data_IF_699154693100
#
_entry.id   IF_699154693100
#
_cell.length_a   1.000
_cell.length_b   1.000
_cell.length_c   1.000
_cell.angle_alpha   90.00
_cell.angle_beta   90.00
_cell.angle_gamma   90.00
#
_symmetry.space_group_name_H-M   'P 1'
#
loop_
_entity.id
_entity.type
_entity.pdbx_description
1 polymer ?
#
# COMPACT_ATOMS: atom_id res chain seq x y z
N UNK A 1 13.38 -6.66 1.15
CA UNK A 1 14.78 -5.79 1.15
C UNK A 1 14.27 -5.36 2.40
N UNK A 2 13.61 -5.00 3.10
CA UNK A 2 13.03 -3.82 4.11
C UNK A 2 13.75 -4.08 5.23
N UNK A 3 13.73 -5.46 6.05
CA UNK A 3 13.82 -5.61 7.41
C UNK A 3 15.08 -5.82 7.43
N UNK A 4 16.01 -5.91 6.66
CA UNK A 4 17.37 -6.61 7.42
C UNK A 4 18.10 -5.52 8.82
N UNK A 5 17.91 -4.22 8.76
CA UNK A 5 18.52 -3.39 9.61
C UNK A 5 17.55 -3.89 10.76
N UNK A 6 17.01 -4.12 10.94
CA UNK A 6 15.98 -3.51 12.45
C UNK A 6 15.88 -5.05 13.21
N UNK A 7 16.23 -6.24 12.73
CA UNK A 7 16.18 -7.05 13.47
C UNK A 7 15.26 -7.75 14.24
N UNK A 8 15.61 -8.55 15.83
CA UNK A 8 14.20 -9.10 16.51
C UNK A 8 13.58 -7.41 17.19
N UNK A 9 14.00 -6.12 16.95
CA UNK A 9 13.59 -5.39 17.65
C UNK A 9 12.35 -4.82 17.26
N UNK A 10 11.96 -5.50 16.29
CA UNK A 10 10.76 -5.46 15.35
C UNK A 10 9.55 -5.94 15.64
N UNK A 11 9.99 -7.13 16.98
CA UNK A 11 8.39 -8.12 16.85
C UNK A 11 8.02 -7.59 18.23
N UNK A 12 8.35 -6.41 18.79
CA UNK A 12 7.26 -5.96 20.13
C UNK A 12 7.17 -4.27 20.02
N UNK A 13 7.93 -3.47 18.42
CA UNK A 13 7.42 -2.38 18.67
C UNK A 13 7.05 -1.89 17.39
N UNK A 14 6.43 -0.79 17.37
CA UNK A 14 5.89 -0.21 15.91
C UNK A 14 7.10 0.19 14.78
N UNK A 15 7.22 -0.49 13.73
CA UNK A 15 8.24 -0.69 12.74
C UNK A 15 8.75 0.96 12.42
N UNK A 16 7.56 1.94 12.26
CA UNK A 16 8.12 3.46 12.05
C UNK A 16 8.42 4.14 13.05
N UNK A 17 8.79 3.44 13.99
CA UNK A 17 9.50 4.01 15.08
C UNK A 17 10.85 3.44 15.34
N UNK A 18 11.03 2.02 15.17
CA UNK A 18 12.76 1.45 15.43
C UNK A 18 13.19 1.95 14.48
N UNK A 19 12.57 2.18 12.79
CA UNK A 19 13.48 2.41 11.33
C UNK A 19 13.84 3.88 11.56
N UNK A 20 13.19 5.13 12.35
CA UNK A 20 13.22 6.74 12.54
C UNK A 20 14.35 6.43 13.59
N UNK A 21 14.66 5.50 14.87
CA UNK A 21 15.72 5.52 15.80
C UNK A 21 16.61 5.24 15.13
N UNK A 22 16.58 3.88 14.27
CA UNK A 22 17.74 3.11 14.03
C UNK A 22 18.62 4.10 12.95
N UNK A 23 17.66 5.24 12.22
CA UNK A 23 18.62 5.95 11.27
C UNK A 23 18.87 7.36 11.77
N UNK A 24 17.82 7.41 12.99
CA UNK A 24 18.43 9.24 13.23
C UNK A 24 19.87 8.35 14.19
N UNK A 25 20.45 6.92 15.00
CA UNK A 25 21.58 6.97 15.65
C UNK A 25 22.46 6.33 15.02
N UNK A 26 22.28 5.89 13.43
CA UNK A 26 22.91 5.83 12.88
C UNK A 26 23.58 6.65 11.67
N UNK A 27 22.97 7.59 11.56
CA UNK A 27 23.33 8.79 10.78
C UNK A 27 23.24 10.55 11.70
N UNK A 28 24.01 11.19 12.06
CA UNK A 28 24.08 12.16 12.75
C UNK A 28 23.39 13.31 12.35
N UNK A 29 23.44 13.50 11.07
CA UNK A 29 22.93 14.82 10.56
C UNK A 29 21.43 13.88 9.64
N UNK A 30 20.57 12.93 10.27
CA UNK A 30 19.31 12.92 9.81
C UNK A 30 18.00 13.01 10.66
N UNK A 31 16.95 13.59 10.25
CA UNK A 31 16.00 14.03 11.35
C UNK A 31 14.84 13.11 10.85
N UNK A 32 14.29 12.00 11.29
CA UNK A 32 13.55 11.46 10.46
C UNK A 32 12.59 11.23 11.80
N UNK A 33 11.40 11.76 11.40
CA UNK A 33 10.21 11.57 11.88
C UNK A 33 9.52 10.62 11.74
N UNK A 34 8.75 9.54 12.45
CA UNK A 34 8.18 8.51 12.40
C UNK A 34 6.81 8.83 12.35
N UNK A 35 5.82 8.23 11.52
CA UNK A 35 4.50 8.17 11.77
C UNK A 35 3.62 6.82 11.91
N UNK A 36 2.83 6.86 12.80
CA UNK A 36 2.78 5.30 12.94
C UNK A 36 0.98 5.26 12.86
N UNK A 37 0.50 5.44 11.36
CA UNK A 37 -0.43 5.56 11.02
C UNK A 37 -1.15 4.85 9.77
N UNK A 38 -2.21 5.24 9.47
CA UNK A 38 -2.50 4.54 7.55
C UNK A 38 -2.19 6.16 6.76
N UNK A 39 -2.28 5.59 6.18
CA UNK A 39 -1.77 7.15 4.72
C UNK A 39 -3.02 7.63 5.08
N UNK A 40 -4.06 7.13 4.75
CA UNK A 40 -6.07 7.52 4.91
C UNK A 40 -6.10 8.18 6.39
N UNK A 41 -5.21 8.16 7.27
CA UNK A 41 -5.75 9.25 8.63
C UNK A 41 -5.64 10.46 8.21
N UNK A 42 -4.45 10.95 7.35
CA UNK A 42 -3.70 11.89 7.09
C UNK A 42 -4.69 12.77 6.00
N UNK A 43 -4.72 14.02 6.38
CA UNK A 43 -5.28 15.37 5.61
C UNK A 43 -4.83 15.71 4.43
N UNK A 44 -4.99 16.49 3.07
CA UNK A 44 -4.68 16.74 2.15
C UNK A 44 -3.07 17.94 2.96
N UNK A 45 -3.50 18.47 3.96
CA UNK A 45 -2.44 19.75 4.36
C UNK A 45 -1.31 18.88 4.92
N UNK A 46 -1.20 17.85 5.12
CA UNK A 46 -0.21 16.72 5.69
C UNK A 46 -0.05 16.50 4.32
N UNK A 47 -0.28 16.09 3.15
CA UNK A 47 0.75 15.27 2.60
C UNK A 47 1.07 17.00 1.28
N UNK A 48 0.55 18.17 1.32
CA UNK A 48 1.35 19.20 1.00
C UNK A 48 2.62 19.82 1.39
N UNK A 49 2.83 19.09 2.79
CA UNK A 49 4.39 19.72 3.26
C UNK A 49 5.44 19.03 3.00
N UNK A 50 5.20 17.84 1.83
CA UNK A 50 6.39 17.65 1.17
C UNK A 50 6.71 17.79 -0.54
N UNK A 51 8.33 18.11 -0.71
CA UNK A 51 8.39 18.23 -2.15
C UNK A 51 8.73 16.78 -3.16
N UNK A 52 8.49 16.15 -2.00
CA UNK A 52 8.74 14.58 -2.84
C UNK A 52 7.73 13.73 -1.95
N UNK A 53 7.23 12.95 -2.43
CA UNK A 53 6.96 10.86 -2.18
C UNK A 53 7.72 10.37 -2.60
N UNK A 54 7.85 9.47 -1.64
CA UNK A 54 8.68 8.00 -2.37
C UNK A 54 7.70 6.57 -1.08
N UNK A 55 6.90 6.02 -2.61
CA UNK A 55 5.96 5.10 -1.89
C UNK A 55 6.68 3.21 -2.13
N UNK A 56 6.27 2.71 -1.07
CA UNK A 56 6.56 1.12 -1.53
C UNK A 56 5.93 0.43 -0.39
N UNK A 57 4.62 0.88 -0.82
CA UNK A 57 3.11 0.33 -0.30
C UNK A 57 3.06 -1.12 -0.75
N UNK A 58 2.51 -1.81 -0.34
CA UNK A 58 2.18 -3.72 -0.33
C UNK A 58 0.24 -3.65 -1.25
N UNK A 59 -0.10 -2.59 -1.30
CA UNK A 59 -1.53 -3.25 -1.67
C UNK A 59 -2.00 -1.75 -3.25
N UNK A 60 -2.33 -2.53 -3.87
CA UNK A 60 -2.87 -1.49 -5.24
C UNK A 60 -3.70 -0.50 -4.65
N UNK A 61 -4.50 -0.75 -3.43
CA UNK A 61 -5.49 0.11 -3.23
C UNK A 61 -4.58 1.32 -2.58
N UNK A 62 -3.91 0.75 -1.66
CA UNK A 62 -3.14 1.74 -1.30
C UNK A 62 -2.16 2.88 -2.00
N UNK A 63 -2.21 2.67 -3.07
CA UNK A 63 -0.96 3.30 -4.52
C UNK A 63 -2.23 4.15 -4.64
N UNK A 64 -3.21 3.85 -5.28
CA UNK A 64 -4.29 4.12 -5.82
C UNK A 64 -4.78 5.27 -5.12
N UNK A 65 -5.16 4.95 -3.76
CA UNK A 65 -4.94 6.28 -2.85
C UNK A 65 -4.69 7.26 -2.75
N UNK A 66 -2.92 6.80 -2.54
CA UNK A 66 -2.23 7.85 -3.09
C UNK A 66 -1.97 9.00 -3.93
N UNK A 67 -2.18 7.84 -4.94
CA UNK A 67 -2.27 8.70 -6.12
C UNK A 67 -3.21 9.84 -6.38
N UNK A 68 -4.46 9.58 -6.16
CA UNK A 68 -5.77 10.16 -6.05
C UNK A 68 -5.79 11.76 -5.05
N UNK A 69 -5.08 10.81 -3.95
CA UNK A 69 -4.68 12.52 -3.06
C UNK A 69 -3.86 13.47 -3.42
N UNK A 70 -2.76 12.82 -4.13
CA UNK A 70 -1.66 13.86 -5.03
C UNK A 70 -2.38 14.23 -5.95
N UNK A 71 -3.21 13.96 -6.63
CA UNK A 71 -4.24 14.39 -7.64
C UNK A 71 -5.16 15.74 -7.12
N UNK A 72 -5.58 15.25 -5.78
CA UNK A 72 -6.18 16.10 -5.57
C UNK A 72 -5.67 17.61 -4.81
N UNK A 73 -4.38 17.55 -4.63
CA UNK A 73 -3.64 18.58 -4.39
C UNK A 73 -3.24 19.62 -5.30
N UNK A 74 -3.55 19.00 -6.61
CA UNK A 74 -3.41 19.81 -7.86
C UNK A 74 -4.72 21.44 -8.00
N UNK A 75 -3.80 22.66 -7.96
CA UNK A 75 -4.07 23.91 -8.40
C UNK A 75 -4.52 24.29 -10.05
N UNK A 76 -5.42 24.92 -10.36
CA UNK A 76 -5.20 25.49 -11.54
C UNK A 76 -5.96 26.89 -11.80
N UNK A 77 -4.98 27.77 -12.01
CA UNK A 77 -5.34 29.37 -12.10
C UNK A 77 -5.38 29.25 -13.59
N UNK A 78 -6.74 30.15 -14.17
CA UNK A 78 -7.27 30.04 -15.37
C UNK A 78 -6.91 28.76 -16.18
N UNK A 79 -7.40 27.82 -16.35
CA UNK A 79 -7.25 26.93 -16.69
C UNK A 79 -6.04 26.09 -17.07
N UNK A 80 -4.66 26.76 -16.40
CA UNK A 80 -3.07 25.92 -16.27
C UNK A 80 -3.29 25.62 -14.98
N UNK A 81 -2.24 24.41 -15.09
CA UNK A 81 -1.67 23.67 -13.76
C UNK A 81 -0.78 24.36 -13.27
N UNK A 82 -1.04 25.23 -11.80
CA UNK A 82 0.11 25.90 -11.40
C UNK A 82 1.24 24.31 -10.70
N UNK A 83 2.40 24.39 -11.35
CA UNK A 83 3.18 23.69 -11.44
C UNK A 83 4.27 23.64 -9.81
N UNK A 84 3.71 24.81 -9.09
CA UNK A 84 4.35 24.54 -7.59
C UNK A 84 3.19 23.68 -6.94
N UNK A 85 1.72 23.47 -7.01
CA UNK A 85 1.22 22.48 -6.67
C UNK A 85 1.56 20.84 -6.69
N UNK A 86 2.72 20.63 -7.82
CA UNK A 86 2.89 19.27 -8.16
C UNK A 86 3.76 18.73 -7.16
N UNK A 87 3.29 17.66 -6.61
CA UNK A 87 4.63 16.78 -5.34
C UNK A 87 4.32 15.53 -6.58
N UNK A 88 5.89 15.47 -7.17
CA UNK A 88 6.66 14.65 -7.28
C UNK A 88 6.01 12.65 -6.95
N UNK A 89 5.93 11.68 -7.04
CA UNK A 89 5.21 10.52 -6.63
C UNK A 89 6.41 9.33 -7.49
N UNK A 90 6.99 8.72 -6.43
CA UNK A 90 8.19 7.83 -6.80
C UNK A 90 7.19 6.66 -6.51
N UNK A 91 7.17 5.59 -6.94
CA UNK A 91 6.36 4.43 -6.92
C UNK A 91 7.26 3.65 -7.44
N UNK A 92 7.02 2.34 -6.27
CA UNK A 92 7.71 1.16 -6.72
C UNK A 92 7.56 -0.30 -5.82
N UNK A 93 7.62 -1.23 -6.48
CA UNK A 93 7.07 -2.36 -5.98
C UNK A 93 7.83 -3.95 -6.08
N UNK A 94 8.15 -4.71 -5.61
CA UNK A 94 8.78 -6.30 -5.30
C UNK A 94 8.05 -7.09 -5.48
N UNK A 95 8.10 -7.93 -6.42
CA UNK A 95 7.54 -9.79 -6.14
C UNK A 95 8.61 -11.02 -6.57
N UNK A 96 8.59 -11.76 -6.11
CA UNK A 96 9.88 -12.22 -5.69
C UNK A 96 11.33 -11.77 -6.14
N UNK A 97 11.66 -12.08 -7.56
CA UNK A 97 13.01 -11.53 -8.04
C UNK A 97 12.85 -10.51 -8.94
N UNK A 98 11.04 -10.16 -9.44
CA UNK A 98 10.77 -9.06 -10.26
C UNK A 98 10.27 -7.96 -9.40
N UNK A 99 10.91 -6.72 -9.86
CA UNK A 99 10.49 -5.13 -9.92
C UNK A 99 10.45 -4.72 -10.75
N UNK A 100 9.71 -3.09 -9.60
CA UNK A 100 9.05 -2.02 -11.54
C UNK A 100 9.39 -0.69 -10.22
N UNK A 101 9.74 0.04 -10.89
CA UNK A 101 9.84 1.47 -10.27
C UNK A 101 9.31 2.70 -11.37
N UNK A 102 8.52 3.91 -10.90
CA UNK A 102 8.16 4.52 -11.86
C UNK A 102 7.38 5.95 -10.84
N UNK A 103 7.72 7.15 -12.11
CA UNK A 103 7.91 8.01 -11.64
C UNK A 103 6.53 9.28 -11.95
N UNK A 104 5.51 9.38 -11.59
CA UNK A 104 4.84 10.33 -10.77
C UNK A 104 4.43 11.49 -11.05
N UNK A 105 4.70 12.15 -12.54
CA UNK A 105 4.19 13.86 -11.62
C UNK A 105 2.51 14.26 -12.44
N UNK A 106 1.42 14.15 -11.43
CA UNK A 106 0.26 14.04 -11.57
C UNK A 106 -0.53 15.20 -12.40
N UNK A 107 -0.67 14.57 -13.30
CA UNK A 107 -1.76 15.30 -14.62
C UNK A 107 -0.71 15.60 -15.74
N UNK A 108 0.71 15.41 -15.32
CA UNK A 108 2.00 15.22 -16.60
C UNK A 108 2.12 14.16 -17.30
N UNK A 109 2.32 13.17 -16.42
CA UNK A 109 2.42 11.49 -16.39
C UNK A 109 1.52 10.34 -16.14
N UNK A 110 2.08 9.28 -17.17
CA UNK A 110 1.08 8.41 -16.58
C UNK A 110 1.11 8.06 -15.23
N UNK A 111 -0.22 8.17 -14.57
CA UNK A 111 -0.20 7.54 -12.97
C UNK A 111 -0.22 6.15 -12.51
N UNK A 112 -0.92 6.43 -11.54
CA UNK A 112 -1.08 4.67 -10.78
C UNK A 112 -2.66 4.35 -11.79
N UNK A 113 -3.26 4.86 -12.26
CA UNK A 113 -4.65 4.39 -12.71
C UNK A 113 -4.74 4.28 -14.47
N UNK A 114 -3.74 5.00 -14.85
CA UNK A 114 -3.25 5.35 -16.41
C UNK A 114 -2.51 3.58 -16.36
N UNK A 115 -1.94 3.27 -15.25
CA UNK A 115 -1.02 1.96 -15.36
C UNK A 115 -1.73 0.68 -14.76
N UNK A 116 -2.93 0.52 -14.60
CA UNK A 116 -3.56 -0.22 -13.37
C UNK A 116 -3.59 -1.75 -14.44
N UNK A 117 -3.93 -1.44 -15.76
CA UNK A 117 -4.00 -3.19 -16.37
C UNK A 117 -2.60 -3.64 -16.13
N UNK A 118 -1.58 -3.17 -15.64
CA UNK A 118 -0.22 -3.80 -15.93
C UNK A 118 0.26 -4.27 -14.38
N UNK A 119 -0.77 -4.16 -13.33
CA UNK A 119 -0.61 -5.00 -12.26
C UNK A 119 -1.08 -6.53 -12.56
N UNK A 120 -0.42 -7.26 -11.86
CA UNK A 120 -0.96 -8.80 -12.37
C UNK A 120 -2.21 -9.05 -11.71
N UNK A 121 -2.80 -9.98 -12.61
CA UNK A 121 -4.39 -10.71 -12.18
C UNK A 121 -4.22 -11.32 -10.65
N UNK A 122 -5.06 -10.53 -10.27
CA UNK A 122 -5.38 -11.58 -8.62
C UNK A 122 -5.82 -12.44 -9.03
N UNK A 123 -5.21 -13.60 -8.24
CA UNK A 123 -5.40 -15.19 -8.05
C UNK A 123 -7.43 -15.38 -7.55
N UNK A 124 -8.30 -15.14 -8.14
CA UNK A 124 -9.89 -15.38 -7.58
C UNK A 124 -10.20 -16.64 -8.11
N UNK A 125 -10.64 -18.06 -7.20
CA UNK A 125 -11.05 -18.94 -7.53
C UNK A 125 -12.47 -18.82 -7.63
N UNK A 126 -13.03 -19.73 -8.75
CA UNK A 126 -14.02 -19.84 -8.90
C UNK A 126 -15.34 -19.98 -7.46
N UNK A 127 -16.14 -19.91 -6.77
CA UNK A 127 -17.15 -20.73 -6.00
C UNK A 127 -17.66 -21.82 -6.46
N UNK A 128 -18.03 -22.01 -7.12
CA UNK A 128 -18.04 -23.39 -7.60
C UNK A 128 -17.35 -24.26 -8.09
N UNK A 129 -15.74 -24.19 -8.08
CA UNK A 129 -14.78 -25.03 -8.18
C UNK A 129 -14.53 -25.11 -6.17
N UNK A 130 -14.74 -23.96 -5.65
CA UNK A 130 -14.10 -23.83 -4.05
C UNK A 130 -14.91 -24.76 -3.22
N UNK A 131 -16.51 -25.11 -3.67
CA UNK A 131 -17.68 -25.83 -2.99
C UNK A 131 -17.59 -27.25 -3.29
N UNK A 132 -17.68 -27.62 -4.73
CA UNK A 132 -17.88 -28.91 -5.05
C UNK A 132 -17.16 -29.50 -5.99
N UNK A 133 -15.72 -28.96 -6.51
CA UNK A 133 -14.79 -28.89 -7.88
C UNK A 133 -13.07 -28.91 -7.01
N UNK A 134 -12.74 -28.89 -5.55
CA UNK A 134 -11.70 -28.66 -5.23
C UNK A 134 -10.72 -29.39 -6.01
N UNK A 135 -9.47 -28.93 -7.16
CA UNK A 135 -8.70 -29.87 -7.88
C UNK A 135 -7.28 -29.76 -7.16
N UNK A 136 -6.92 -28.31 -6.52
CA UNK A 136 -5.43 -28.15 -6.18
C UNK A 136 -5.72 -27.66 -4.59
N UNK A 137 -4.66 -28.12 -3.73
CA UNK A 137 -4.82 -27.66 -2.64
C UNK A 137 -4.89 -26.43 -1.98
N UNK A 138 -4.65 -25.56 -2.71
CA UNK A 138 -4.94 -23.82 -2.43
C UNK A 138 -6.53 -24.11 -2.53
N UNK A 139 -7.32 -24.76 -3.18
CA UNK A 139 -8.91 -24.98 -3.20
C UNK A 139 -9.42 -25.14 -2.10
N UNK A 140 -8.61 -26.24 -1.20
CA UNK A 140 -9.12 -27.12 -0.02
C UNK A 140 -8.91 -25.58 1.51
N UNK A 141 -7.72 -25.06 1.15
CA UNK A 141 -7.21 -24.37 1.83
C UNK A 141 -8.70 -23.06 2.08
N UNK A 142 -8.81 -22.59 0.39
CA UNK A 142 -9.45 -21.20 0.67
C UNK A 142 -11.10 -22.21 0.94
N UNK A 143 -11.54 -22.99 0.48
CA UNK A 143 -12.78 -23.66 0.77
C UNK A 143 -13.05 -23.73 2.71
N UNK A 144 -11.86 -24.16 3.55
CA UNK A 144 -11.78 -23.96 4.94
C UNK A 144 -11.93 -22.42 5.48
N UNK A 145 -11.39 -21.43 4.53
CA UNK A 145 -11.23 -20.01 4.85
C UNK A 145 -12.56 -19.28 4.93
N UNK A 146 -13.38 -20.05 3.63
CA UNK A 146 -14.37 -18.83 3.37
C UNK A 146 -15.54 -19.83 4.08
N UNK A 147 -15.83 -20.89 3.03
CA UNK A 147 -17.09 -21.66 3.53
C UNK A 147 -17.22 -22.07 5.08
N UNK A 148 -16.16 -23.04 5.74
CA UNK A 148 -16.26 -23.82 6.96
C UNK A 148 -15.57 -22.79 7.91
N UNK A 149 -15.38 -21.70 7.38
CA UNK A 149 -14.98 -20.16 8.95
C UNK A 149 -16.49 -19.68 8.62
N UNK A 150 -17.41 -19.40 7.74
CA UNK A 150 -18.90 -18.60 7.56
C UNK A 150 -19.76 -19.65 8.20
N UNK A 151 -19.33 -20.60 7.97
CA UNK A 151 -20.38 -21.55 9.21
C UNK A 151 -20.45 -21.95 10.36
N UNK A 152 -18.95 -21.66 10.75
CA UNK A 152 -18.60 -21.61 12.29
C UNK A 152 -19.44 -20.41 12.71
N UNK A 153 -18.99 -19.43 12.23
CA UNK A 153 -19.58 -17.84 12.63
C UNK A 153 -20.65 -17.65 12.62
N UNK A 154 -21.49 -18.58 11.77
CA UNK A 154 -23.11 -18.57 12.00
C UNK A 154 -23.42 -18.99 13.07
N UNK A 155 -23.21 -20.58 13.20
CA UNK A 155 -23.51 -21.63 14.02
C UNK A 155 -23.46 -21.02 15.57
N UNK A 156 -21.97 -20.05 15.49
CA UNK A 156 -21.92 -19.11 16.95
C UNK A 156 -22.87 -18.21 17.07
N UNK A 157 -23.40 -17.53 16.02
CA UNK A 157 -24.35 -16.48 16.52
C UNK A 157 -25.63 -16.66 16.40
N UNK A 158 -25.93 -18.43 16.03
CA UNK A 158 -27.38 -19.11 17.00
C UNK A 158 -27.66 -19.52 18.18
N UNK A 159 -26.32 -19.65 19.08
CA UNK A 159 -26.46 -19.65 20.03
C UNK A 159 -26.16 -18.53 21.58
N UNK A 160 -26.72 -17.19 20.78
CA UNK A 160 -26.53 -16.41 21.83
C UNK A 160 -28.05 -15.92 21.58
#
# INVERSE_FOLDING_TARGET
>A
MGCFYLGLKMLKELKAKVAAAFLNDRLSNCNIAPHFNKIQDFSDTFYVQFHIIVCKLDSVIARRWTNGMLISLLNYEDDALDLSSIVPLIDWGIEGFKGNAQVILPRMTACVECTRELNPPQVNFPMCTIAFMPKLLEHCIEYARILLGLRNNLLEKEFH
#
